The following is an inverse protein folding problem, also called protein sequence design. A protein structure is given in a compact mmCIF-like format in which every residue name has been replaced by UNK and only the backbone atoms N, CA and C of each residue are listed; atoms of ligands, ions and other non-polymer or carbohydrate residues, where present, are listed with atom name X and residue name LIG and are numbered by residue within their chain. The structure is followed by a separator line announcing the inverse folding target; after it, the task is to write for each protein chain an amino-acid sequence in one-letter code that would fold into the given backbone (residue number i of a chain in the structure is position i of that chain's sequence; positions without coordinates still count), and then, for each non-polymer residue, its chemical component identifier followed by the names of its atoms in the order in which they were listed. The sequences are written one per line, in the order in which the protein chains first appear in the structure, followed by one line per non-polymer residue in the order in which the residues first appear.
data_IF_684800379893
#
_entry.id   IF_684800379893
#
_cell.length_a   1.000
_cell.length_b   1.000
_cell.length_c   1.000
_cell.angle_alpha   90.00
_cell.angle_beta   90.00
_cell.angle_gamma   90.00
#
_symmetry.space_group_name_H-M   'P 1'
#
loop_
_entity.id
_entity.type
_entity.pdbx_description
1 polymer ?
#
# COMPACT_ATOMS: atom_id res chain seq x y z
N UNK A 1 -4.68 38.39 51.41
CA UNK A 1 -6.26 38.23 50.80
C UNK A 1 -6.85 36.98 50.51
N UNK A 2 -8.08 36.84 50.72
CA UNK A 2 -8.54 35.58 50.29
C UNK A 2 -8.49 34.40 51.11
N UNK A 3 -9.24 33.18 51.63
CA UNK A 3 -9.19 32.20 51.77
C UNK A 3 -9.94 31.32 51.09
N UNK A 4 -9.63 29.90 51.35
CA UNK A 4 -10.53 28.55 51.07
C UNK A 4 -12.04 28.92 51.08
N UNK A 5 -12.94 28.13 50.67
CA UNK A 5 -14.27 27.86 50.44
C UNK A 5 -14.17 26.25 50.07
N UNK A 6 -14.28 25.23 51.25
CA UNK A 6 -15.00 23.69 50.66
C UNK A 6 -16.48 24.09 50.56
N UNK A 7 -17.13 23.28 49.73
CA UNK A 7 -18.42 22.84 49.56
C UNK A 7 -18.58 21.26 49.35
N UNK A 8 -19.26 20.52 49.85
CA UNK A 8 -19.54 19.00 50.35
C UNK A 8 -20.94 19.21 48.76
N UNK A 9 -20.87 17.64 48.50
CA UNK A 9 -21.88 16.73 47.84
C UNK A 9 -23.28 17.02 48.40
N UNK A 10 -23.96 16.61 47.28
CA UNK A 10 -25.28 15.90 47.54
C UNK A 10 -25.21 14.92 46.73
N UNK A 11 -25.53 14.18 47.60
CA UNK A 11 -26.40 12.28 47.47
C UNK A 11 -26.86 11.55 45.96
N UNK A 12 -26.71 10.44 45.54
CA UNK A 12 -27.15 9.84 44.72
C UNK A 12 -28.42 9.48 44.52
N UNK A 13 -28.77 9.06 43.34
CA UNK A 13 -30.07 8.86 42.58
C UNK A 13 -30.14 7.41 41.78
N UNK A 14 -29.89 6.52 42.56
CA UNK A 14 -30.49 5.07 41.65
C UNK A 14 -31.45 5.11 40.25
N UNK A 15 -30.78 5.29 39.82
CA UNK A 15 -31.96 4.64 38.09
C UNK A 15 -31.18 3.07 37.51
N UNK A 16 -32.14 2.04 38.13
CA UNK A 16 -31.95 1.10 37.53
C UNK A 16 -31.28 0.55 35.96
N UNK A 17 -30.75 -0.38 36.04
CA UNK A 17 -30.18 -1.19 34.76
C UNK A 17 -31.19 -1.68 34.31
N UNK A 18 -32.16 -1.50 33.04
CA UNK A 18 -32.94 -2.55 31.86
C UNK A 18 -31.76 -3.02 31.36
N UNK A 19 -31.07 -4.08 31.22
CA UNK A 19 -30.38 -4.97 30.13
C UNK A 19 -31.23 -5.36 29.01
N UNK A 20 -31.14 -4.73 27.79
CA UNK A 20 -31.26 -5.52 26.48
C UNK A 20 -31.45 -6.77 26.10
N UNK A 21 -32.02 -7.58 25.82
CA UNK A 21 -31.45 -8.98 25.17
C UNK A 21 -30.54 -8.89 23.65
N UNK A 22 -29.61 -9.64 24.06
CA UNK A 22 -28.63 -9.97 22.97
C UNK A 22 -29.33 -10.71 21.41
N UNK A 23 -29.47 -10.07 19.98
CA UNK A 23 -29.32 -10.63 19.40
C UNK A 23 -28.32 -11.89 19.30
N UNK A 24 -28.71 -12.90 19.16
CA UNK A 24 -28.30 -14.00 18.49
C UNK A 24 -27.12 -14.07 17.33
N UNK A 25 -25.81 -13.96 16.92
CA UNK A 25 -24.87 -14.46 15.94
C UNK A 25 -25.45 -15.07 14.79
N UNK A 26 -25.94 -14.61 13.48
CA UNK A 26 -25.91 -15.39 12.52
C UNK A 26 -24.81 -16.27 11.69
N UNK A 27 -24.49 -17.19 11.96
CA UNK A 27 -23.64 -18.05 10.98
C UNK A 27 -23.81 -17.69 9.72
N UNK A 28 -22.94 -17.35 9.03
CA UNK A 28 -22.44 -17.11 7.31
C UNK A 28 -21.99 -18.40 7.20
N UNK A 29 -22.45 -19.49 6.60
CA UNK A 29 -21.65 -20.93 5.86
C UNK A 29 -20.89 -19.91 4.99
N UNK A 30 -19.94 -20.72 5.04
CA UNK A 30 -19.12 -20.91 3.82
C UNK A 30 -20.09 -21.24 2.60
N UNK A 31 -20.04 -20.57 1.07
CA UNK A 31 -20.77 -21.56 0.18
C UNK A 31 -20.16 -20.52 -1.15
N UNK A 32 -19.03 -21.14 -1.53
CA UNK A 32 -18.44 -20.82 -2.89
C UNK A 32 -19.47 -21.38 -4.35
N UNK A 33 -20.37 -20.54 -4.30
CA UNK A 33 -20.98 -20.63 -5.21
C UNK A 33 -20.44 -20.49 -6.42
N UNK A 34 -19.40 -20.99 -7.22
CA UNK A 34 -19.32 -20.00 -8.78
C UNK A 34 -20.11 -19.87 -9.60
N UNK A 35 -20.14 -18.54 -10.15
CA UNK A 35 -21.02 -18.27 -11.35
C UNK A 35 -20.91 -19.08 -12.27
N UNK A 36 -21.74 -20.45 -12.61
CA UNK A 36 -21.92 -20.45 -14.08
C UNK A 36 -22.87 -19.65 -15.30
N UNK A 37 -22.10 -19.29 -15.53
CA UNK A 37 -22.53 -18.32 -16.82
C UNK A 37 -22.85 -19.15 -18.32
N UNK A 38 -24.18 -19.52 -17.96
CA UNK A 38 -25.00 -19.85 -19.40
C UNK A 38 -25.07 -18.91 -20.52
N UNK A 39 -24.52 -19.73 -21.53
CA UNK A 39 -24.61 -19.07 -23.21
C UNK A 39 -25.52 -19.68 -23.32
N UNK A 40 -26.69 -19.67 -23.76
CA UNK A 40 -27.96 -19.86 -24.48
C UNK A 40 -27.86 -18.64 -25.29
N UNK A 41 -28.29 -18.93 -26.68
CA UNK A 41 -28.09 -20.10 -27.46
C UNK A 41 -28.45 -19.06 -29.03
N UNK A 42 -28.30 -20.01 -30.41
CA UNK A 42 -29.13 -19.69 -31.20
C UNK A 42 -28.97 -20.06 -32.70
N UNK A 43 -28.93 -21.19 -32.80
CA UNK A 43 -29.34 -21.98 -33.97
C UNK A 43 -30.11 -21.03 -34.88
N UNK A 44 -29.76 -21.12 -36.69
CA UNK A 44 -30.11 -21.19 -37.50
C UNK A 44 -29.38 -22.01 -38.61
N UNK A 45 -30.46 -22.77 -39.61
CA UNK A 45 -29.84 -23.68 -40.31
C UNK A 45 -30.31 -23.15 -41.82
N UNK A 46 -30.10 -24.57 -42.12
CA UNK A 46 -30.73 -24.28 -44.42
C UNK A 46 -30.06 -22.90 -45.19
N UNK A 47 -29.76 -23.53 -46.30
CA UNK A 47 -29.83 -24.42 -47.13
C UNK A 47 -28.23 -24.44 -48.45
N UNK A 48 -28.98 -26.00 -49.24
CA UNK A 48 -28.16 -26.47 -50.28
C UNK A 48 -28.04 -25.35 -51.62
N UNK A 49 -27.29 -25.60 -52.25
CA UNK A 49 -27.36 -25.90 -53.67
C UNK A 49 -25.86 -26.31 -53.86
N UNK A 50 -25.90 -27.37 -55.47
CA UNK A 50 -24.62 -27.84 -55.89
C UNK A 50 -24.18 -26.85 -57.22
N UNK A 51 -23.74 -26.30 -58.15
CA UNK A 51 -22.71 -26.51 -59.39
C UNK A 51 -22.08 -25.67 -60.44
N UNK A 52 -21.29 -26.60 -61.07
CA UNK A 52 -20.72 -25.93 -61.92
C UNK A 52 -19.43 -24.81 -61.70
N UNK A 53 -18.05 -24.80 -62.20
CA UNK A 53 -17.10 -25.21 -62.87
C UNK A 53 -16.82 -23.62 -63.90
N UNK A 54 -16.19 -22.77 -63.12
CA UNK A 54 -15.26 -22.12 -64.08
C UNK A 54 -13.61 -21.88 -63.85
N UNK A 55 -13.18 -22.45 -64.21
CA UNK A 55 -11.25 -22.92 -64.54
C UNK A 55 -10.43 -21.46 -64.85
N UNK A 56 -9.83 -21.52 -64.36
CA UNK A 56 -8.56 -19.95 -64.77
C UNK A 56 -8.41 -18.69 -63.44
N UNK A 57 -7.79 -18.70 -62.20
CA UNK A 57 -6.75 -18.01 -62.15
C UNK A 57 -6.15 -19.00 -60.96
N UNK A 58 -4.75 -18.68 -61.43
CA UNK A 58 -3.73 -18.92 -60.17
C UNK A 58 -3.39 -17.85 -60.00
N UNK A 59 -3.94 -17.20 -58.96
CA UNK A 59 -3.63 -16.12 -58.00
C UNK A 59 -3.05 -16.87 -57.03
N UNK A 60 -1.81 -17.01 -56.67
CA UNK A 60 -0.87 -17.40 -55.65
C UNK A 60 -1.02 -15.40 -54.86
N UNK A 61 -2.63 -15.27 -53.84
CA UNK A 61 -3.03 -14.12 -52.74
C UNK A 61 -1.95 -14.39 -51.93
N UNK A 62 -0.56 -14.24 -52.26
CA UNK A 62 0.83 -13.85 -50.96
C UNK A 62 -0.45 -13.04 -49.98
N UNK A 63 -0.64 -14.00 -48.93
CA UNK A 63 -1.34 -13.30 -47.33
C UNK A 63 -0.71 -11.36 -47.00
N UNK A 64 -1.38 -10.68 -46.94
CA UNK A 64 -0.70 -9.44 -46.71
C UNK A 64 0.24 -9.26 -45.64
N UNK A 65 0.89 -8.25 -45.79
CA UNK A 65 2.53 -8.56 -44.82
C UNK A 65 2.45 -8.46 -43.13
N UNK A 66 0.88 -8.54 -42.64
CA UNK A 66 0.82 -7.70 -41.45
C UNK A 66 0.78 -9.66 -40.50
N UNK A 67 0.46 -10.72 -41.60
CA UNK A 67 0.39 -12.16 -40.88
C UNK A 67 1.60 -12.67 -40.87
N UNK A 68 2.69 -12.28 -41.31
CA UNK A 68 4.08 -13.07 -40.71
C UNK A 68 4.55 -12.32 -39.25
N UNK A 69 3.84 -10.98 -38.60
CA UNK A 69 4.41 -10.30 -37.51
C UNK A 69 3.65 -11.88 -36.35
N UNK A 70 2.17 -11.31 -36.07
CA UNK A 70 1.89 -12.54 -35.85
C UNK A 70 2.08 -13.88 -35.42
N UNK A 71 2.19 -14.26 -36.64
CA UNK A 71 2.32 -15.65 -36.48
C UNK A 71 4.08 -16.09 -36.03
N UNK A 72 4.99 -15.26 -36.22
CA UNK A 72 6.44 -15.29 -35.30
C UNK A 72 6.41 -14.73 -33.83
N UNK A 73 5.56 -13.91 -33.09
CA UNK A 73 5.09 -13.50 -32.19
C UNK A 73 4.59 -15.24 -31.62
N UNK A 74 3.30 -15.16 -31.91
CA UNK A 74 2.42 -16.55 -31.76
C UNK A 74 3.58 -17.75 -31.05
N UNK A 75 4.66 -18.09 -32.22
CA UNK A 75 5.66 -18.86 -32.11
C UNK A 75 6.73 -18.89 -31.02
N UNK A 76 7.19 -17.34 -30.65
CA UNK A 76 8.07 -17.07 -29.38
C UNK A 76 6.99 -16.86 -28.39
N UNK A 77 5.91 -16.60 -28.35
CA UNK A 77 5.18 -16.94 -26.98
C UNK A 77 4.73 -18.37 -26.60
N UNK A 78 4.70 -19.19 -27.75
CA UNK A 78 4.36 -20.57 -27.65
C UNK A 78 5.37 -21.47 -26.86
N UNK A 79 6.74 -21.18 -27.89
CA UNK A 79 8.13 -21.65 -27.13
C UNK A 79 8.57 -21.27 -26.01
N UNK A 80 7.63 -19.96 -25.59
CA UNK A 80 8.15 -19.34 -24.00
C UNK A 80 7.21 -19.93 -23.06
N UNK A 81 6.19 -20.32 -23.30
CA UNK A 81 5.32 -21.41 -22.36
C UNK A 81 5.69 -22.56 -22.42
N UNK A 82 5.77 -23.21 -23.49
CA UNK A 82 6.32 -24.80 -23.51
C UNK A 82 7.16 -24.72 -22.61
N UNK A 83 8.54 -23.42 -22.29
CA UNK A 83 9.64 -23.78 -21.46
C UNK A 83 9.45 -23.61 -20.13
N UNK A 84 8.43 -22.61 -20.15
CA UNK A 84 7.91 -22.03 -18.56
C UNK A 84 7.05 -23.50 -18.09
N UNK A 85 6.12 -24.35 -18.96
CA UNK A 85 5.40 -25.94 -18.57
C UNK A 85 6.34 -26.75 -18.22
N UNK A 86 7.71 -26.72 -18.88
CA UNK A 86 8.37 -27.60 -18.57
C UNK A 86 9.14 -27.38 -17.33
N UNK A 87 9.75 -26.22 -16.92
CA UNK A 87 10.50 -25.87 -15.64
C UNK A 87 9.57 -26.06 -14.73
N UNK A 88 7.78 -25.82 -14.84
CA UNK A 88 6.96 -26.00 -13.96
C UNK A 88 6.83 -27.96 -13.26
N UNK A 89 7.31 -28.68 -14.75
CA UNK A 89 7.08 -30.08 -14.82
C UNK A 89 7.83 -30.58 -14.01
N UNK A 90 9.32 -30.09 -14.17
CA UNK A 90 10.34 -30.63 -13.45
C UNK A 90 10.64 -30.10 -11.89
N UNK A 91 9.62 -28.77 -11.76
CA UNK A 91 10.15 -28.53 -10.42
C UNK A 91 9.13 -29.40 -9.43
N UNK A 92 7.94 -29.39 -10.21
CA UNK A 92 7.37 -30.44 -9.25
C UNK A 92 7.81 -32.28 -9.02
N UNK A 93 7.86 -32.74 -10.27
CA UNK A 93 9.02 -33.74 -10.16
C UNK A 93 9.64 -34.31 -9.12
N UNK A 94 10.55 -33.00 -9.04
CA UNK A 94 11.49 -33.07 -7.86
C UNK A 94 11.07 -32.92 -6.76
N UNK A 95 9.83 -32.28 -6.40
CA UNK A 95 9.23 -32.41 -5.22
C UNK A 95 8.57 -33.81 -5.00
N UNK A 96 7.71 -34.31 -5.92
CA UNK A 96 7.24 -35.95 -5.69
C UNK A 96 8.53 -36.95 -5.36
N UNK A 97 9.58 -36.50 -5.89
CA UNK A 97 10.78 -37.70 -5.53
C UNK A 97 11.38 -37.21 -3.83
N UNK A 98 11.40 -35.74 -3.79
CA UNK A 98 11.40 -35.68 -2.26
C UNK A 98 10.63 -36.10 -1.16
N UNK A 99 9.31 -35.94 -1.74
CA UNK A 99 7.79 -36.80 -0.99
C UNK A 99 8.49 -38.32 -1.03
N UNK A 100 8.75 -38.56 -1.76
CA UNK A 100 8.64 -40.12 -1.80
C UNK A 100 10.13 -40.80 -1.15
N UNK A 101 11.09 -39.84 -0.70
CA UNK A 101 11.74 -40.32 -0.15
C UNK A 101 11.78 -40.37 1.86
N UNK A 102 10.69 -39.16 1.89
CA UNK A 102 9.98 -38.81 2.94
C UNK A 102 9.44 -40.49 3.54
N UNK A 103 9.35 -40.97 4.46
CA UNK A 103 9.03 -41.90 5.40
C UNK A 103 7.38 -41.80 5.28
N UNK A 104 6.66 -42.69 5.15
CA UNK A 104 5.68 -42.48 5.28
C UNK A 104 5.03 -42.72 6.41
N UNK A 105 5.31 -42.43 7.32
CA UNK A 105 4.99 -41.43 9.12
C UNK A 105 4.73 -40.86 8.91
N UNK A 106 3.45 -40.67 10.23
CA UNK A 106 2.96 -39.44 10.85
C UNK A 106 3.82 -39.29 11.97
N UNK A 107 4.85 -39.03 11.97
CA UNK A 107 5.69 -38.59 13.12
C UNK A 107 6.00 -36.94 12.77
N UNK A 108 6.28 -36.06 14.04
CA UNK A 108 6.65 -34.96 14.03
C UNK A 108 7.68 -34.38 12.70
N UNK A 109 8.59 -35.30 12.38
CA UNK A 109 9.87 -35.27 11.51
C UNK A 109 9.27 -35.22 10.33
N UNK A 110 8.69 -36.16 9.72
CA UNK A 110 8.26 -36.07 9.25
C UNK A 110 7.57 -35.94 8.22
N UNK A 111 6.83 -34.74 9.27
CA UNK A 111 5.86 -33.66 9.04
C UNK A 111 6.44 -32.71 8.38
N UNK A 112 7.48 -32.50 9.10
CA UNK A 112 8.42 -31.16 9.40
C UNK A 112 9.00 -31.31 8.07
N UNK A 113 9.67 -32.34 7.70
CA UNK A 113 10.04 -32.70 6.36
C UNK A 113 9.49 -32.16 4.60
N UNK A 114 7.99 -32.82 5.29
CA UNK A 114 7.09 -32.51 4.24
C UNK A 114 6.41 -30.89 4.06
N UNK A 115 6.20 -29.97 5.35
CA UNK A 115 6.43 -29.26 4.96
C UNK A 115 7.54 -28.42 4.36
N UNK A 116 8.63 -28.49 5.31
CA UNK A 116 10.10 -27.73 4.12
C UNK A 116 9.88 -28.31 2.94
N UNK A 117 9.80 -29.74 2.12
CA UNK A 117 9.91 -29.36 0.71
C UNK A 117 8.51 -28.31 -0.05
N UNK A 118 7.38 -28.71 0.73
CA UNK A 118 6.40 -27.77 0.53
C UNK A 118 6.44 -25.85 0.36
N UNK A 119 7.22 -25.83 1.43
CA UNK A 119 7.69 -24.05 1.78
C UNK A 119 9.17 -24.12 0.66
N UNK A 120 9.93 -24.75 0.25
CA UNK A 120 10.55 -24.88 -0.89
C UNK A 120 9.97 -24.98 -2.35
N UNK A 121 9.21 -25.32 -2.09
CA UNK A 121 8.46 -25.67 -3.39
C UNK A 121 8.16 -24.45 -3.96
N UNK A 122 7.15 -23.46 -3.23
CA UNK A 122 6.94 -22.61 -2.79
C UNK A 122 7.35 -21.24 -3.60
N UNK A 123 8.55 -21.09 -2.73
CA UNK A 123 10.10 -20.27 -3.17
C UNK A 123 10.39 -20.34 -4.57
N UNK A 124 10.50 -21.77 -4.43
CA UNK A 124 11.07 -21.88 -6.07
C UNK A 124 9.92 -21.62 -7.46
N UNK A 125 8.57 -21.50 -6.92
CA UNK A 125 7.31 -21.05 -8.22
C UNK A 125 7.40 -19.65 -7.76
N UNK A 126 8.09 -18.60 -6.44
CA UNK A 126 8.08 -17.42 -6.74
C UNK A 126 9.19 -17.09 -7.82
N UNK A 127 10.26 -17.59 -7.34
CA UNK A 127 11.21 -17.29 -8.30
C UNK A 127 11.33 -17.23 -9.47
N UNK A 128 10.12 -18.70 -10.01
CA UNK A 128 10.46 -18.78 -11.78
C UNK A 128 9.60 -17.24 -12.03
N UNK A 129 8.28 -17.19 -11.30
CA UNK A 129 7.65 -15.83 -11.32
C UNK A 129 8.24 -14.39 -11.88
N UNK A 130 9.28 -14.40 -11.00
CA UNK A 130 10.14 -13.25 -10.86
C UNK A 130 10.92 -13.14 -12.26
N UNK A 131 11.58 -14.63 -12.18
CA UNK A 131 12.45 -14.49 -13.40
C UNK A 131 11.53 -14.03 -14.98
N UNK A 132 10.21 -14.94 -14.69
CA UNK A 132 9.51 -14.70 -16.16
C UNK A 132 8.76 -13.01 -16.23
N UNK A 133 8.59 -12.52 -14.94
CA UNK A 133 8.39 -10.65 -14.78
C UNK A 133 10.06 -10.45 -15.70
N UNK A 134 11.28 -10.64 -15.16
CA UNK A 134 12.24 -10.10 -15.72
C UNK A 134 12.51 -9.96 -16.95
N UNK A 135 11.73 -11.20 -17.49
CA UNK A 135 12.74 -11.77 -18.62
C UNK A 135 11.53 -10.64 -19.93
N UNK A 136 10.19 -10.83 -19.59
CA UNK A 136 9.36 -10.35 -20.54
C UNK A 136 9.43 -8.69 -20.06
N UNK A 137 9.36 -8.34 -19.54
CA UNK A 137 9.72 -6.50 -18.83
C UNK A 137 10.87 -6.39 -19.70
N UNK A 138 12.25 -6.86 -19.63
CA UNK A 138 13.12 -6.24 -20.70
C UNK A 138 12.92 -6.60 -21.85
N UNK A 139 12.02 -6.84 -22.72
CA UNK A 139 11.59 -6.85 -23.75
C UNK A 139 10.46 -5.80 -24.17
N UNK A 140 9.51 -5.54 -23.00
CA UNK A 140 8.34 -4.86 -22.84
C UNK A 140 8.54 -3.33 -23.20
N UNK A 141 9.44 -2.30 -23.74
CA UNK A 141 9.88 -1.51 -23.96
C UNK A 141 9.03 0.14 -24.50
N UNK A 142 7.67 -0.67 -25.65
CA UNK A 142 6.44 -0.25 -26.01
C UNK A 142 5.50 -1.08 -26.05
N UNK A 143 5.20 -2.22 -26.01
CA UNK A 143 4.04 -3.39 -25.85
C UNK A 143 3.32 -3.37 -24.84
N UNK A 144 1.89 -2.38 -25.01
CA UNK A 144 1.28 -2.44 -23.65
C UNK A 144 0.88 -4.01 -23.41
N UNK A 145 1.27 -4.92 -24.25
CA UNK A 145 0.66 -6.74 -24.14
C UNK A 145 1.49 -7.18 -23.25
N UNK A 146 2.89 -7.41 -23.46
CA UNK A 146 4.23 -7.78 -22.62
C UNK A 146 4.38 -7.12 -21.25
N UNK A 147 3.97 -5.71 -21.62
CA UNK A 147 3.96 -4.78 -19.93
C UNK A 147 2.54 -5.26 -18.97
N UNK A 148 1.55 -6.02 -19.57
CA UNK A 148 0.43 -6.79 -19.32
C UNK A 148 1.11 -7.75 -18.11
N UNK A 149 2.12 -8.38 -19.45
CA UNK A 149 1.99 -10.17 -18.83
C UNK A 149 3.10 -9.96 -17.97
N UNK A 150 4.09 -9.27 -18.03
CA UNK A 150 5.21 -9.53 -16.99
C UNK A 150 4.56 -8.41 -15.45
N UNK A 151 3.35 -7.45 -16.05
CA UNK A 151 2.68 -7.41 -14.22
C UNK A 151 1.70 -8.47 -13.80
N UNK A 152 1.57 -9.30 -14.70
CA UNK A 152 0.66 -10.51 -14.51
C UNK A 152 2.02 -11.66 -13.68
N UNK A 153 3.22 -11.40 -13.78
CA UNK A 153 4.04 -12.41 -13.66
C UNK A 153 4.07 -11.52 -12.32
N UNK A 154 4.52 -10.72 -11.94
CA UNK A 154 4.95 -9.89 -11.24
C UNK A 154 3.77 -10.63 -9.94
N UNK A 155 2.64 -9.89 -10.04
CA UNK A 155 1.15 -10.29 -9.44
C UNK A 155 1.39 -12.10 -9.02
N UNK A 156 1.74 -12.54 -9.53
CA UNK A 156 1.95 -14.13 -9.54
C UNK A 156 3.15 -14.66 -8.36
N UNK A 157 4.25 -13.95 -8.46
CA UNK A 157 5.12 -13.82 -7.47
C UNK A 157 4.86 -13.58 -6.65
N UNK A 158 3.97 -12.49 -6.54
CA UNK A 158 3.22 -11.11 -5.24
C UNK A 158 2.50 -13.01 -4.36
N UNK A 159 1.28 -13.55 -5.17
CA UNK A 159 0.45 -14.50 -4.55
C UNK A 159 1.68 -15.59 -4.01
N UNK A 160 2.73 -16.01 -4.38
CA UNK A 160 3.41 -17.58 -4.17
C UNK A 160 4.04 -16.86 -2.71
N UNK A 161 4.59 -15.46 -2.85
CA UNK A 161 4.62 -14.86 -1.69
C UNK A 161 4.34 -15.20 -0.25
N UNK A 162 2.61 -14.97 -0.85
CA UNK A 162 1.38 -14.68 0.52
C UNK A 162 1.43 -16.19 0.69
N UNK A 163 1.09 -17.60 -0.54
CA UNK A 163 1.08 -18.33 -0.04
C UNK A 163 1.91 -19.29 1.11
N UNK A 164 3.03 -18.77 0.66
CA UNK A 164 4.66 -18.76 1.95
C UNK A 164 4.26 -18.46 3.30
N UNK A 165 3.93 -17.41 3.46
CA UNK A 165 3.49 -16.61 4.77
C UNK A 165 2.03 -17.73 5.31
N UNK A 166 1.56 -18.03 4.84
CA UNK A 166 -0.29 -18.84 4.73
C UNK A 166 0.76 -20.24 5.25
N UNK A 167 1.38 -20.91 4.97
CA UNK A 167 2.27 -22.06 5.37
C UNK A 167 3.02 -22.01 6.81
N UNK A 168 3.95 -20.83 6.72
CA UNK A 168 4.56 -20.34 7.80
C UNK A 168 3.55 -20.25 9.14
N UNK A 169 2.99 -19.58 8.94
CA UNK A 169 1.97 -19.18 10.12
C UNK A 169 0.78 -20.38 10.85
N UNK A 170 -0.02 -21.03 9.62
CA UNK A 170 -1.21 -21.73 10.00
C UNK A 170 0.06 -23.14 9.49
N UNK A 171 0.41 -23.71 9.15
CA UNK A 171 0.21 -25.16 8.63
C UNK A 171 2.21 -25.48 9.25
N UNK A 172 2.67 -24.99 10.15
CA UNK A 172 4.00 -25.01 10.96
C UNK A 172 3.78 -26.55 11.50
N UNK A 173 4.27 -27.93 11.26
CA UNK A 173 4.04 -29.01 12.39
C UNK A 173 4.49 -28.99 13.54
N UNK A 174 5.77 -28.18 13.38
CA UNK A 174 6.43 -28.04 15.16
C UNK A 174 6.05 -26.73 15.73
N UNK A 175 4.73 -26.77 15.77
CA UNK A 175 4.07 -25.19 16.26
C UNK A 175 4.61 -25.26 18.03
N UNK A 176 4.58 -26.93 18.51
CA UNK A 176 5.54 -26.54 20.04
C UNK A 176 6.81 -26.07 20.24
N UNK A 177 7.67 -26.71 19.18
CA UNK A 177 9.55 -26.31 19.08
C UNK A 177 9.70 -24.65 18.74
N UNK A 178 8.14 -23.97 18.07
CA UNK A 178 8.25 -22.59 17.84
C UNK A 178 8.05 -22.15 19.11
N UNK A 179 6.36 -22.53 19.52
CA UNK A 179 6.51 -22.22 21.18
C UNK A 179 7.82 -22.22 22.10
N UNK A 180 8.58 -23.38 22.10
CA UNK A 180 9.84 -22.82 22.80
C UNK A 180 10.83 -22.28 22.48
N UNK A 181 11.02 -21.72 20.96
CA UNK A 181 11.38 -20.89 20.68
C UNK A 181 11.19 -19.31 20.81
N UNK A 182 9.85 -19.12 21.23
CA UNK A 182 9.32 -17.73 21.27
C UNK A 182 9.27 -18.00 22.77
N UNK A 183 9.65 -18.73 23.37
CA UNK A 183 9.90 -18.45 24.72
C UNK A 183 11.18 -18.05 25.35
N UNK A 184 12.22 -18.61 24.59
CA UNK A 184 13.38 -18.44 24.42
C UNK A 184 13.69 -16.89 24.26
N UNK A 185 13.57 -16.67 23.14
CA UNK A 185 13.64 -15.24 22.77
C UNK A 185 13.09 -14.28 23.85
N UNK A 186 11.46 -14.28 24.69
CA UNK A 186 11.13 -13.84 25.60
C UNK A 186 12.03 -13.89 26.60
N UNK A 187 12.81 -15.27 26.67
CA UNK A 187 13.56 -14.99 28.32
C UNK A 187 14.85 -14.27 27.92
N UNK A 188 15.33 -14.07 26.65
CA UNK A 188 16.64 -13.52 26.21
C UNK A 188 16.27 -11.95 25.95
N UNK A 189 15.13 -11.61 26.19
CA UNK A 189 14.36 -10.20 26.03
C UNK A 189 14.51 -9.32 27.07
N UNK A 190 14.63 -10.49 29.04
CA UNK A 190 14.08 -10.33 30.03
C UNK A 190 12.99 -9.70 30.42
N UNK A 191 12.97 -9.04 31.48
CA UNK A 191 11.79 -8.64 31.98
C UNK A 191 11.28 -6.99 31.89
N UNK A 192 10.27 -6.57 31.32
CA UNK A 192 9.64 -5.40 30.83
C UNK A 192 10.12 -4.25 31.82
N UNK A 193 10.71 -3.35 31.72
CA UNK A 193 10.47 -1.98 32.96
C UNK A 193 10.51 -0.83 32.60
N UNK A 194 10.94 0.11 33.23
CA UNK A 194 10.28 1.70 32.68
C UNK A 194 11.36 2.60 31.86
N UNK A 195 12.50 1.72 31.40
CA UNK A 195 13.35 2.22 30.43
C UNK A 195 13.71 1.22 29.22
N UNK A 196 12.46 0.39 29.31
CA UNK A 196 12.29 -0.33 28.09
C UNK A 196 11.69 0.48 26.83
N UNK A 197 12.16 0.55 25.97
CA UNK A 197 11.95 1.51 24.82
C UNK A 197 11.20 0.83 24.05
N UNK A 198 9.72 1.65 23.30
CA UNK A 198 8.78 1.25 22.80
C UNK A 198 9.20 0.05 21.58
N UNK A 199 10.42 0.45 20.73
CA UNK A 199 10.54 -0.51 20.13
C UNK A 199 11.26 -1.89 20.55
N UNK A 200 11.49 -2.29 21.57
CA UNK A 200 11.86 -3.24 22.64
C UNK A 200 10.45 -3.79 23.00
N UNK A 201 9.26 -3.12 23.24
CA UNK A 201 8.05 -3.54 23.44
C UNK A 201 6.87 -3.34 22.39
N UNK A 202 7.55 -3.24 21.07
CA UNK A 202 7.00 -3.63 19.81
C UNK A 202 7.06 -4.41 19.23
N UNK A 203 8.40 -5.54 19.43
CA UNK A 203 8.99 -6.46 19.16
C UNK A 203 8.57 -7.37 20.27
N UNK A 204 8.36 -7.35 21.60
CA UNK A 204 7.88 -8.21 22.79
C UNK A 204 6.55 -8.80 21.90
N UNK A 205 5.32 -7.65 21.93
CA UNK A 205 4.13 -7.78 21.52
C UNK A 205 4.17 -8.37 20.14
N UNK A 206 4.62 -8.03 19.12
CA UNK A 206 4.96 -9.18 17.63
C UNK A 206 4.99 -10.66 18.45
N UNK A 207 6.37 -11.00 19.24
CA UNK A 207 6.64 -12.21 20.08
C UNK A 207 5.67 -12.60 20.63
N UNK A 208 5.09 -11.82 21.45
CA UNK A 208 3.84 -12.28 22.29
C UNK A 208 2.11 -13.12 21.85
N UNK A 209 2.47 -12.00 20.82
CA UNK A 209 0.67 -11.51 19.80
C UNK A 209 1.03 -12.56 18.51
N UNK A 210 0.39 -14.05 18.30
CA UNK A 210 0.46 -14.60 17.03
C UNK A 210 -0.27 -13.66 15.99
N UNK A 211 -1.58 -13.13 16.65
CA UNK A 211 -2.71 -12.53 15.38
C UNK A 211 -1.78 -11.44 15.05
N UNK A 212 -1.27 -10.37 15.93
CA UNK A 212 -0.24 -9.43 15.92
C UNK A 212 0.72 -9.51 14.67
N UNK A 213 1.41 -10.49 14.84
CA UNK A 213 3.18 -11.41 13.82
C UNK A 213 1.81 -11.17 12.77
N UNK A 214 1.05 -12.23 12.66
CA UNK A 214 0.56 -12.35 11.46
C UNK A 214 0.13 -10.83 10.87
N UNK A 215 -0.58 -10.16 11.12
CA UNK A 215 -1.04 -9.12 10.55
C UNK A 215 0.17 -8.13 10.32
N UNK A 216 1.40 -8.04 11.02
CA UNK A 216 2.68 -7.26 10.55
C UNK A 216 2.75 -8.26 9.72
N UNK A 217 3.20 -9.38 9.29
CA UNK A 217 3.90 -9.83 8.11
C UNK A 217 2.70 -9.74 6.77
N UNK A 218 1.51 -9.60 6.95
CA UNK A 218 0.69 -9.59 6.07
C UNK A 218 0.79 -7.76 5.36
N UNK A 219 1.01 -7.32 6.05
CA UNK A 219 0.96 -5.89 6.12
C UNK A 219 2.22 -5.24 5.52
N UNK A 220 3.45 -5.89 5.83
CA UNK A 220 4.95 -6.16 5.18
C UNK A 220 4.42 -6.49 3.58
N UNK A 221 4.07 -7.65 3.37
CA UNK A 221 3.69 -8.41 1.89
C UNK A 221 2.93 -6.55 1.16
N UNK A 222 1.60 -6.65 1.67
CA UNK A 222 1.37 -5.63 1.05
C UNK A 222 1.55 -4.35 0.73
N UNK A 223 2.62 -3.79 1.52
CA UNK A 223 3.72 -2.20 1.53
C UNK A 223 4.13 -3.38 0.16
N UNK A 224 5.25 -4.38 0.18
CA UNK A 224 6.22 -4.54 -1.05
C UNK A 224 5.98 -5.15 -2.13
N UNK A 225 4.37 -5.91 -1.64
CA UNK A 225 3.70 -5.81 -3.72
C UNK A 225 3.38 -4.42 -3.95
N UNK A 226 2.61 -3.11 -3.26
CA UNK A 226 2.27 -1.97 -3.63
C UNK A 226 3.54 -1.18 -4.40
N UNK A 227 4.69 -1.47 -3.90
CA UNK A 227 6.31 -0.72 -4.13
C UNK A 227 6.47 -1.44 -5.68
N UNK A 228 5.82 -2.32 -5.88
CA UNK A 228 6.66 -2.90 -7.91
C UNK A 228 5.35 -2.16 -8.22
N UNK A 229 4.84 -1.30 -8.20
CA UNK A 229 3.44 -1.14 -8.95
C UNK A 229 3.83 -0.29 -10.18
N UNK A 230 5.32 0.45 -9.95
CA UNK A 230 5.15 1.50 -11.08
C UNK A 230 4.77 2.90 -10.49
N UNK A 231 3.81 3.03 -9.95
CA UNK A 231 3.13 4.46 -9.40
C UNK A 231 3.76 5.17 -9.11
N UNK A 232 4.58 4.92 -7.98
CA UNK A 232 5.73 5.74 -7.53
C UNK A 232 6.51 6.59 -8.20
N UNK A 233 7.28 5.90 -9.46
CA UNK A 233 7.61 6.68 -10.09
C UNK A 233 7.13 7.73 -11.01
N UNK A 234 5.78 6.88 -11.76
CA UNK A 234 4.93 8.12 -12.02
C UNK A 234 4.39 9.15 -11.03
N UNK A 235 4.06 9.48 -10.04
CA UNK A 235 3.79 10.16 -9.13
C UNK A 235 4.88 11.25 -9.01
N UNK A 236 6.14 10.58 -8.40
CA UNK A 236 7.29 11.45 -8.32
C UNK A 236 7.52 12.47 -10.33
N UNK A 237 7.29 11.94 -11.14
CA UNK A 237 7.19 12.45 -12.36
C UNK A 237 6.50 13.70 -12.34
N UNK A 238 5.00 13.01 -11.59
CA UNK A 238 3.66 14.43 -11.89
C UNK A 238 4.31 15.38 -11.19
N UNK A 239 4.52 15.31 -9.84
CA UNK A 239 4.67 15.87 -9.08
C UNK A 239 6.14 17.16 -9.46
N UNK A 240 6.60 16.71 -9.90
CA UNK A 240 7.81 17.20 -10.87
C UNK A 240 8.84 18.40 -10.09
N UNK A 241 10.09 18.82 -10.89
CA UNK A 241 10.84 19.14 -9.85
C UNK A 241 10.89 20.57 -9.04
N UNK A 242 9.64 20.54 -8.81
CA UNK A 242 9.31 22.14 -8.07
C UNK A 242 10.00 22.22 -6.43
N UNK A 243 11.50 22.76 -6.55
CA UNK A 243 12.45 22.74 -5.58
C UNK A 243 12.21 24.09 -4.83
N UNK A 244 10.77 24.69 -4.72
CA UNK A 244 10.93 25.84 -4.19
C UNK A 244 9.21 26.52 -3.32
N UNK A 245 9.42 25.25 -2.38
CA UNK A 245 7.63 25.47 -1.97
C UNK A 245 6.48 26.25 -2.52
N UNK A 246 5.78 27.14 -1.77
CA UNK A 246 4.87 28.19 -2.06
C UNK A 246 5.81 29.29 -2.61
N UNK A 247 6.13 28.90 -4.08
CA UNK A 247 7.17 30.06 -4.61
C UNK A 247 6.28 31.30 -5.49
N UNK A 248 5.05 31.10 -5.51
CA UNK A 248 4.25 31.80 -6.55
C UNK A 248 3.17 33.02 -5.43
N UNK A 249 3.22 32.31 -4.16
CA UNK A 249 2.32 32.81 -3.45
C UNK A 249 3.56 33.61 -2.49
N UNK A 250 4.63 33.61 -2.82
CA UNK A 250 6.11 34.04 -2.08
C UNK A 250 6.14 35.11 -2.60
N UNK A 251 6.19 35.23 -3.80
CA UNK A 251 5.92 36.32 -5.15
C UNK A 251 5.30 37.53 -4.88
N UNK A 252 3.99 36.98 -4.70
CA UNK A 252 2.39 37.62 -4.73
C UNK A 252 3.03 38.55 -3.45
N UNK A 253 3.17 37.80 -2.40
CA UNK A 253 3.69 38.70 -0.92
C UNK A 253 4.56 39.84 -1.30
N UNK A 254 5.40 38.91 -1.73
CA UNK A 254 6.89 40.22 -2.00
C UNK A 254 6.51 41.12 -3.03
N UNK A 255 5.97 40.95 -3.94
CA UNK A 255 5.47 42.39 -5.03
C UNK A 255 4.62 43.28 -3.87
N UNK A 256 3.75 42.83 -3.42
CA UNK A 256 2.56 43.39 -2.51
C UNK A 256 3.49 44.18 -1.45
N UNK A 257 4.41 43.66 -1.02
CA UNK A 257 5.23 44.49 -0.33
C UNK A 257 6.08 45.63 -0.70
N UNK A 258 6.42 45.40 -1.80
CA UNK A 258 7.10 46.14 -2.59
C UNK A 258 6.35 47.96 -2.89
N UNK A 259 5.11 47.59 -2.47
CA UNK A 259 4.18 48.80 -2.95
C UNK A 259 3.47 49.18 -1.73
N UNK A 260 3.24 48.60 -1.17
CA UNK A 260 2.41 49.79 -0.13
C UNK A 260 3.25 48.63 1.57
N UNK A 261 3.05 49.52 2.32
CA UNK A 261 3.76 49.22 3.99
C UNK A 261 3.04 48.28 4.80
N UNK A 262 3.92 46.61 4.61
CA UNK A 262 3.23 45.93 5.33
C UNK A 262 3.05 45.40 6.70
N UNK A 263 1.81 45.24 7.40
CA UNK A 263 1.94 45.30 8.68
C UNK A 263 2.43 43.81 9.13
N UNK A 264 2.30 44.02 10.22
CA UNK A 264 2.84 42.50 11.33
C UNK A 264 1.66 41.41 11.26
N UNK A 265 2.22 40.49 11.32
CA UNK A 265 1.57 38.91 10.78
C UNK A 265 0.27 39.21 11.98
N UNK A 266 0.44 39.62 12.87
CA UNK A 266 -1.13 39.48 13.85
C UNK A 266 -1.54 40.83 13.75
N UNK A 267 -1.17 41.58 12.50
CA UNK A 267 -2.37 42.14 12.39
C UNK A 267 -3.90 42.47 11.92
N UNK A 268 -4.64 43.26 12.78
CA UNK A 268 -6.22 42.95 12.30
C UNK A 268 -6.28 44.34 11.53
N UNK A 269 -7.10 45.02 10.29
CA UNK A 269 -7.10 43.27 9.52
C UNK A 269 -6.07 43.10 9.01
N UNK A 270 -6.26 41.94 8.44
CA UNK A 270 -4.90 41.51 7.37
C UNK A 270 -4.94 41.89 5.95
N UNK A 271 -3.74 41.83 5.65
CA UNK A 271 -3.67 42.60 4.29
C UNK A 271 -4.35 41.96 3.10
N UNK A 272 -5.55 42.52 1.89
CA UNK A 272 -5.94 41.76 1.15
C UNK A 272 -5.13 41.50 0.06
N UNK A 273 -4.99 39.98 0.02
CA UNK A 273 -3.93 39.82 -1.26
C UNK A 273 -4.69 39.15 -2.24
N UNK A 274 -5.80 39.12 -3.23
CA UNK A 274 -6.48 38.48 -4.26
C UNK A 274 -5.83 37.72 -5.30
N UNK A 275 -6.15 36.24 -5.54
CA UNK A 275 -5.75 35.54 -6.76
C UNK A 275 -5.99 36.14 -8.43
N UNK A 276 -5.91 35.69 -9.54
CA UNK A 276 -6.71 35.72 -10.21
C UNK A 276 -7.97 35.29 -10.49
N UNK A 277 -8.65 34.40 -9.75
CA UNK A 277 -9.83 34.31 -9.54
C UNK A 277 -10.75 35.04 -8.31
N UNK A 278 -9.91 36.08 -7.96
CA UNK A 278 -10.62 36.57 -6.41
C UNK A 278 -10.82 36.41 -5.22
N UNK A 279 -9.95 35.09 -5.33
CA UNK A 279 -9.78 34.12 -3.87
C UNK A 279 -9.15 35.30 -2.92
N UNK A 280 -8.66 35.14 -1.83
CA UNK A 280 -8.10 35.55 -0.65
C UNK A 280 -7.01 34.51 -0.83
N UNK A 281 -5.75 35.57 -0.92
CA UNK A 281 -4.50 34.96 -0.82
C UNK A 281 -3.32 34.86 0.66
N UNK A 282 -2.90 33.97 0.92
CA UNK A 282 -2.22 33.90 2.44
C UNK A 282 -1.38 34.71 2.40
N UNK A 283 -0.82 35.29 3.59
CA UNK A 283 0.00 36.71 3.90
C UNK A 283 1.68 36.30 4.43
N UNK A 284 1.04 34.58 4.89
CA UNK A 284 2.76 34.33 5.49
C UNK A 284 2.47 33.35 4.67
N UNK A 285 4.09 32.95 4.72
CA UNK A 285 4.55 31.46 4.32
C UNK A 285 5.02 30.35 5.48
N UNK A 286 3.91 30.67 6.65
CA UNK A 286 4.56 29.36 7.19
C UNK A 286 3.70 28.13 6.91
N UNK A 287 3.51 27.27 7.15
CA UNK A 287 2.45 25.88 6.68
C UNK A 287 1.40 25.78 7.04
N UNK A 288 0.77 26.25 8.31
CA UNK A 288 -0.46 26.73 8.76
C UNK A 288 -1.34 27.84 8.82
N UNK A 289 -0.57 28.85 7.45
CA UNK A 289 -1.13 29.86 7.21
C UNK A 289 -2.22 29.92 6.55
N UNK A 290 -2.25 29.21 5.68
CA UNK A 290 -3.67 29.04 4.81
C UNK A 290 -4.76 28.77 5.68
N UNK A 291 -4.61 27.43 6.30
CA UNK A 291 -5.93 27.30 7.39
C UNK A 291 -5.97 28.13 8.42
N UNK A 292 -4.60 29.05 8.93
CA UNK A 292 -5.09 29.74 9.98
C UNK A 292 -5.80 30.99 9.45
N UNK A 293 -5.41 31.42 8.55
CA UNK A 293 -6.32 33.06 8.41
C UNK A 293 -7.44 32.32 7.03
N UNK A 294 -7.81 31.50 7.11
CA UNK A 294 -9.13 30.78 6.41
C UNK A 294 -9.05 31.54 4.53
N UNK A 295 -7.75 31.31 3.75
CA UNK A 295 -7.71 31.38 2.76
C UNK A 295 -6.67 30.77 1.97
N UNK A 296 -6.91 30.89 0.46
CA UNK A 296 -6.02 29.97 0.07
C UNK A 296 -4.75 30.13 -0.48
N UNK A 297 -3.72 29.28 -0.75
CA UNK A 297 -2.42 29.46 -1.86
C UNK A 297 -2.83 30.28 -3.18
N UNK A 298 -2.14 30.59 -4.19
CA UNK A 298 -1.84 30.61 -5.30
C UNK A 298 -1.90 29.06 -5.81
N UNK A 299 -2.65 29.51 -7.79
CA UNK A 299 -3.16 28.11 -7.71
C UNK A 299 -2.08 26.84 -8.08
N UNK A 300 -0.93 27.44 -8.20
CA UNK A 300 0.28 26.48 -8.93
C UNK A 300 0.85 26.18 -7.50
N UNK A 301 1.07 26.70 -6.42
CA UNK A 301 1.19 26.41 -5.07
C UNK A 301 0.33 25.33 -4.93
N UNK A 302 -1.21 25.56 -4.94
CA UNK A 302 -1.83 24.86 -3.85
C UNK A 302 -1.64 23.10 -5.11
N UNK A 303 -1.37 23.42 -6.10
CA UNK A 303 -1.73 22.08 -7.14
C UNK A 303 -0.52 21.59 -6.61
N UNK A 304 0.72 22.07 -6.27
CA UNK A 304 2.24 21.50 -6.03
C UNK A 304 2.04 20.67 -4.71
N UNK A 305 1.11 21.40 -3.54
CA UNK A 305 0.68 20.81 -2.01
C UNK A 305 0.22 19.52 -2.59
N UNK A 306 -0.84 19.65 -2.71
CA UNK A 306 -1.35 18.50 -3.26
C UNK A 306 -0.62 17.42 -3.95
N UNK A 307 -0.05 17.25 -4.86
CA UNK A 307 1.28 16.84 -5.50
C UNK A 307 2.09 16.01 -4.65
N UNK A 308 2.67 16.73 -3.64
CA UNK A 308 3.57 16.94 -2.53
C UNK A 308 3.21 15.41 -1.30
N UNK A 309 1.84 15.93 -1.03
CA UNK A 309 1.27 15.14 0.12
C UNK A 309 0.46 13.77 -1.06
N UNK A 310 0.56 13.56 -1.86
CA UNK A 310 0.16 12.38 -3.18
C UNK A 310 1.41 11.72 -2.83
N UNK A 311 2.35 11.90 -2.95
CA UNK A 311 3.66 11.19 -3.12
C UNK A 311 4.23 10.85 -2.04
N UNK A 312 3.96 11.96 -0.60
CA UNK A 312 4.64 11.27 0.33
C UNK A 312 3.10 10.31 1.16
N UNK A 313 2.11 10.50 1.02
CA UNK A 313 0.81 8.88 1.42
C UNK A 313 1.02 8.13 0.60
N UNK A 314 1.87 8.15 -1.08
CA UNK A 314 2.49 7.14 -1.88
C UNK A 314 3.44 6.20 -1.02
N UNK A 315 4.45 6.97 -0.26
CA UNK A 315 5.60 6.75 -0.07
C UNK A 315 5.21 5.61 1.33
N UNK A 316 4.41 5.95 2.32
CA UNK A 316 3.89 5.87 3.33
C UNK A 316 3.33 4.50 3.04
N UNK A 317 2.36 3.93 2.02
CA UNK A 317 1.47 3.19 1.50
C UNK A 317 2.31 2.22 1.37
N UNK A 318 3.53 2.18 0.28
CA UNK A 318 4.57 1.57 0.04
C UNK A 318 5.66 0.45 0.92
N UNK A 319 5.42 0.94 1.89
CA UNK A 319 6.29 1.01 3.51
C UNK A 319 7.82 1.77 3.23
N UNK A 320 8.10 2.55 2.27
CA UNK A 320 9.28 3.42 1.76
C UNK A 320 9.70 3.40 3.64
N UNK A 321 10.97 3.80 3.68
CA UNK A 321 11.94 3.87 4.77
C UNK A 321 11.75 5.16 5.56
N UNK A 322 12.31 5.68 6.26
CA UNK A 322 11.84 7.02 6.75
C UNK A 322 13.12 8.28 6.42
N UNK A 323 14.81 7.60 6.16
CA UNK A 323 15.59 8.61 5.32
C UNK A 323 14.97 9.13 4.06
N UNK A 324 14.23 7.98 3.71
CA UNK A 324 13.68 8.13 2.22
C UNK A 324 12.64 9.39 1.79
N UNK A 325 11.82 9.39 2.76
CA UNK A 325 10.56 10.42 2.93
C UNK A 325 11.05 11.72 3.01
N UNK A 326 12.00 11.61 4.48
CA UNK A 326 12.96 12.68 4.62
C UNK A 326 13.94 13.93 3.21
N UNK A 327 14.77 13.15 2.71
CA UNK A 327 15.71 13.16 1.61
C UNK A 327 14.14 14.30 0.57
N UNK A 328 13.02 13.04 0.35
CA UNK A 328 12.42 13.57 -0.78
C UNK A 328 11.60 14.69 -0.20
N UNK A 329 11.57 15.17 1.06
CA UNK A 329 10.83 16.51 1.61
C UNK A 329 12.29 17.16 1.53
N UNK A 330 12.92 17.13 1.94
CA UNK A 330 14.12 18.11 2.06
C UNK A 330 14.78 18.69 0.75
N UNK A 331 15.28 18.09 0.02
CA UNK A 331 15.00 18.39 -1.67
C UNK A 331 14.36 19.18 -2.28
N UNK A 332 13.28 19.47 -1.81
CA UNK A 332 11.83 20.50 -2.21
C UNK A 332 11.78 21.70 -1.61
N UNK A 333 12.60 21.60 -0.04
CA UNK A 333 12.74 22.94 0.77
C UNK A 333 11.32 22.73 1.39
N UNK A 334 10.98 21.27 1.78
CA UNK A 334 9.72 21.20 2.75
C UNK A 334 10.13 20.32 4.22
N UNK A 335 11.38 20.69 4.36
CA UNK A 335 12.24 20.20 5.94
C UNK A 335 11.07 19.93 6.84
N UNK A 336 10.03 21.04 6.98
CA UNK A 336 8.85 21.28 8.22
C UNK A 336 8.16 19.35 7.89
N UNK A 337 7.80 18.92 7.02
CA UNK A 337 7.15 17.88 7.02
C UNK A 337 8.38 16.79 6.95
N UNK A 338 9.47 16.69 7.22
CA UNK A 338 10.62 15.55 7.09
C UNK A 338 10.08 15.75 9.04
N UNK A 339 10.55 16.97 9.72
CA UNK A 339 10.40 17.05 11.10
C UNK A 339 9.29 16.59 11.80
N UNK A 340 7.99 16.86 11.06
CA UNK A 340 6.70 16.56 11.45
C UNK A 340 6.17 15.12 11.31
N UNK A 341 6.65 14.55 10.80
CA UNK A 341 6.56 12.65 10.35
C UNK A 341 7.80 12.61 11.01
N UNK A 342 9.05 12.57 11.02
CA UNK A 342 9.81 12.12 12.10
C UNK A 342 9.52 12.02 13.36
N UNK A 343 8.74 13.08 13.92
CA UNK A 343 8.03 13.42 15.43
C UNK A 343 7.22 11.81 16.03
N UNK A 344 6.21 11.48 14.78
CA UNK A 344 5.87 10.38 15.40
C UNK A 344 6.50 8.97 15.22
N UNK A 345 7.75 8.67 14.29
CA UNK A 345 7.95 7.53 14.20
C UNK A 345 9.12 7.23 14.72
N UNK A 346 10.19 8.22 14.87
CA UNK A 346 11.52 8.49 15.39
C UNK A 346 11.29 8.18 17.02
N UNK A 347 10.96 8.67 17.44
CA UNK A 347 10.60 9.17 19.13
C UNK A 347 9.50 8.28 19.48
N UNK A 348 9.47 6.94 20.01
CA UNK A 348 8.68 6.48 20.37
C UNK A 348 8.13 6.35 21.75
N UNK A 349 9.75 6.42 22.10
CA UNK A 349 9.56 6.40 24.40
C UNK A 349 9.15 7.87 24.74
N UNK A 350 8.88 8.96 23.55
CA UNK A 350 8.33 10.07 24.54
C UNK A 350 7.02 10.29 24.81
N UNK A 351 6.25 10.78 26.19
CA UNK A 351 5.00 11.07 26.49
C UNK A 351 4.12 12.30 25.22
N UNK A 352 5.14 12.90 24.61
CA UNK A 352 4.91 13.78 23.31
C UNK A 352 4.58 13.04 22.13
N UNK A 353 4.82 11.92 21.85
CA UNK A 353 4.20 11.01 21.25
C UNK A 353 2.69 10.94 21.06
N UNK A 354 2.17 10.44 22.37
CA UNK A 354 0.93 10.01 22.63
C UNK A 354 -0.17 11.87 22.23
N UNK A 355 0.50 12.86 22.61
CA UNK A 355 -0.26 14.00 22.31
C UNK A 355 0.19 14.22 20.76
N UNK A 356 0.91 13.95 20.17
CA UNK A 356 1.31 14.25 18.59
C UNK A 356 0.44 13.34 17.89
N UNK A 357 0.20 12.14 18.11
CA UNK A 357 -0.66 10.84 17.64
C UNK A 357 -2.03 11.71 17.44
N UNK A 358 -2.74 12.63 18.98
CA UNK A 358 -3.89 13.25 19.30
C UNK A 358 -4.32 14.30 17.92
N UNK A 359 -3.04 15.22 17.93
CA UNK A 359 -2.74 15.85 17.11
C UNK A 359 -2.98 15.73 15.92
N UNK A 360 -2.23 14.97 15.17
CA UNK A 360 -2.29 14.22 14.16
C UNK A 360 -4.05 14.09 13.80
N UNK A 361 -4.39 13.04 14.86
CA UNK A 361 -5.91 12.83 14.49
C UNK A 361 -6.85 14.16 14.40
N UNK A 362 -6.73 14.92 15.10
CA UNK A 362 -7.50 16.33 14.71
C UNK A 362 -6.97 17.22 13.20
N UNK A 363 -5.65 17.05 13.41
CA UNK A 363 -5.26 18.08 12.27
C UNK A 363 -6.05 16.94 10.75
N UNK A 364 -6.19 15.84 10.65
CA UNK A 364 -6.89 15.04 9.65
C UNK A 364 -8.54 15.44 9.77
N UNK A 365 -8.80 16.17 10.22
CA UNK A 365 -10.39 16.31 10.68
C UNK A 365 -10.47 18.24 10.51
N UNK A 366 -9.31 18.47 9.87
CA UNK A 366 -9.38 19.69 9.27
C UNK A 366 -10.47 20.04 8.14
N UNK A 367 -11.09 21.32 8.29
CA UNK A 367 -11.70 21.51 7.08
C UNK A 367 -10.78 22.61 6.14
N UNK A 368 -11.44 22.15 5.06
CA UNK A 368 -10.45 22.44 3.83
C UNK A 368 -9.46 21.78 3.34
N UNK A 369 -8.77 21.08 3.76
CA UNK A 369 -7.88 20.20 3.53
C UNK A 369 -7.70 19.05 2.96
N UNK A 370 -6.46 18.96 2.40
CA UNK A 370 -6.03 18.13 0.81
C UNK A 370 -6.29 16.62 1.37
N UNK A 371 -7.40 15.53 0.84
CA UNK A 371 -7.85 14.43 0.85
C UNK A 371 -6.03 13.58 0.98
N UNK A 372 -5.04 13.58 0.51
CA UNK A 372 -4.09 12.81 0.91
C UNK A 372 -3.49 13.38 2.05
N UNK A 373 -3.21 14.87 2.41
CA UNK A 373 -2.52 15.13 3.82
C UNK A 373 -3.82 14.73 4.91
N UNK A 374 -4.72 14.55 4.79
CA UNK A 374 -5.55 14.30 5.34
C UNK A 374 -5.13 12.66 6.11
N UNK A 375 -5.24 11.74 5.09
CA UNK A 375 -4.95 10.36 4.94
C UNK A 375 -3.67 10.09 5.89
N UNK A 376 -2.62 11.23 4.72
CA UNK A 376 -1.36 11.13 6.31
C UNK A 376 -1.52 11.19 7.54
N UNK A 377 -1.92 12.52 8.04
CA UNK A 377 -2.43 12.20 9.39
C UNK A 377 -3.27 11.62 9.85
N UNK A 378 -4.48 10.92 9.29
CA UNK A 378 -4.80 10.09 9.97
C UNK A 378 -4.13 8.51 10.14
N UNK A 379 -3.26 8.51 9.21
CA UNK A 379 -2.19 6.99 9.54
C UNK A 379 -1.47 6.96 10.56
N UNK A 380 -0.69 8.51 10.48
CA UNK A 380 0.08 9.11 11.74
C UNK A 380 -0.55 8.82 12.82
N UNK A 381 -2.05 9.52 12.99
CA UNK A 381 -2.24 9.12 14.36
C UNK A 381 -2.81 7.89 14.97
N UNK A 382 -2.86 7.07 14.03
CA UNK A 382 -3.63 5.74 14.34
C UNK A 382 -5.11 5.25 14.04
N UNK A 383 -5.87 6.34 13.46
CA UNK A 383 -6.87 6.48 13.11
C UNK A 383 -7.66 6.13 11.74
N UNK A 384 -8.85 5.92 11.98
CA UNK A 384 -9.05 5.28 10.18
C UNK A 384 -8.87 6.27 9.20
N UNK A 385 -8.10 5.88 8.01
CA UNK A 385 -7.98 6.22 7.26
C UNK A 385 -8.99 6.46 6.36
N UNK A 386 -9.65 7.44 5.88
CA UNK A 386 -10.64 7.41 4.64
C UNK A 386 -10.10 6.90 3.69
N UNK A 387 -10.75 6.52 2.82
CA UNK A 387 -10.34 5.77 1.10
C UNK A 387 -9.84 6.66 0.61
N UNK A 388 -8.99 6.84 -0.12
CA UNK A 388 -8.27 8.05 -0.86
C UNK A 388 -7.82 7.54 -1.72
N UNK A 389 -8.00 7.95 -3.06
CA UNK A 389 -7.68 7.23 -4.19
C UNK A 389 -5.91 7.65 -4.47
N UNK A 390 -5.37 6.61 -4.48
CA UNK A 390 -3.80 7.17 -5.28
C UNK A 390 -3.73 7.73 -6.50
#
# INVERSE_FOLDING_TARGET
MAPIRKSAAPAASKVGATRKPRVPRREQSDSWELLHRQRSASSAEDDDDEDEANAMALQLSTPPPEDVSESVELRLVAERVGKEVEVFAETIDKFYDDLAGIASGDDVEDRAERHEAAHELVVRFKELAEEAAAEVGGQASEDSKLLQEARDFTQEAETWELFRLVIELHHNPNAAGLAEQKQDRLAKMGSVHRYTSEHQLFDRFLLEDDLAMQRWKIKSWLENSAAQDGLMENLKQQAGNARSGWMHTREKIKGERRLRTWPSPDSSPLPQLRSKDGELVATSLDPDAALRQDRSLMSEDAANERAMWQVVWAMLRRGAEWPDICEWCECRQEGWRAVLLESGLAQPDAPANVAWRKMCTVASRARDIDDHEAAVYALLGGGNVQAVNA
#
